data_IF_457416954146
#
_entry.id   IF_457416954146
#
_cell.length_a   1.000
_cell.length_b   1.000
_cell.length_c   1.000
_cell.angle_alpha   90.00
_cell.angle_beta   90.00
_cell.angle_gamma   90.00
#
_symmetry.space_group_name_H-M   'P 1'
#
loop_
_entity.id
_entity.type
_entity.pdbx_description
1 polymer ?
#
# COMPACT_ATOMS: atom_id res chain seq x y z
N UNK A 1 -12.30 4.89 -11.28
CA UNK A 1 -12.77 4.93 -9.98
C UNK A 1 -11.09 5.19 -8.98
N UNK A 2 -11.03 6.32 -8.16
CA UNK A 2 -9.80 6.48 -7.45
C UNK A 2 -9.95 5.69 -5.86
N UNK A 3 -8.90 4.83 -5.48
CA UNK A 3 -8.83 3.85 -4.37
C UNK A 3 -8.41 5.07 -2.94
N UNK A 4 -9.04 5.03 -2.27
CA UNK A 4 -8.38 6.03 -0.71
C UNK A 4 -7.78 4.56 0.21
N UNK A 5 -6.91 5.16 0.82
CA UNK A 5 -6.59 5.11 2.51
C UNK A 5 -7.46 5.37 3.23
N UNK A 6 -7.65 4.73 4.49
CA UNK A 6 -8.45 5.17 5.65
C UNK A 6 -8.67 6.14 6.20
N UNK A 7 -7.55 7.49 5.55
CA UNK A 7 -8.08 8.87 5.98
C UNK A 7 -8.49 9.30 5.19
N UNK A 8 -8.90 8.49 3.79
CA UNK A 8 -9.56 9.34 2.62
C UNK A 8 -8.32 9.95 1.68
N UNK A 9 -6.86 9.38 1.86
CA UNK A 9 -5.52 10.01 1.26
C UNK A 9 -6.12 9.23 -0.15
N UNK A 10 -5.82 10.04 -1.74
CA UNK A 10 -5.88 8.97 -2.90
C UNK A 10 -4.19 7.78 -2.57
N UNK A 11 -4.68 6.70 -3.11
CA UNK A 11 -3.83 6.05 -3.48
C UNK A 11 -3.40 6.24 -5.07
N UNK A 12 -2.18 5.90 -5.36
CA UNK A 12 -1.65 5.56 -6.79
C UNK A 12 -0.60 4.84 -6.78
N UNK A 13 -0.10 4.57 -7.81
CA UNK A 13 1.21 3.41 -7.83
C UNK A 13 2.43 4.52 -7.87
N UNK A 14 3.62 3.82 -7.54
CA UNK A 14 4.21 4.57 -6.90
C UNK A 14 4.40 5.34 -5.69
N UNK A 15 3.25 5.28 -4.82
CA UNK A 15 3.40 6.26 -3.24
C UNK A 15 3.78 4.77 -2.42
N UNK A 16 4.78 5.84 -1.47
CA UNK A 16 4.64 4.58 -0.38
C UNK A 16 3.82 4.63 0.85
N UNK A 17 3.75 3.52 1.35
CA UNK A 17 2.31 3.33 2.33
C UNK A 17 2.90 2.53 3.39
N UNK A 18 2.77 2.54 4.31
CA UNK A 18 2.34 1.76 5.78
C UNK A 18 1.07 0.43 5.82
N UNK A 19 1.59 -0.44 5.53
CA UNK A 19 1.02 -1.82 6.01
C UNK A 19 0.62 -2.08 7.19
N UNK A 20 -0.70 -1.72 7.32
CA UNK A 20 -1.32 -1.94 9.09
C UNK A 20 -1.41 -3.45 9.62
N UNK A 21 -0.43 -3.92 9.72
CA UNK A 21 -0.18 -5.40 9.99
C UNK A 21 1.07 -5.29 11.25
N UNK A 22 0.88 -6.86 12.09
CA UNK A 22 1.88 -6.72 13.03
C UNK A 22 3.34 -7.39 12.79
N UNK A 23 3.96 -7.27 12.62
CA UNK A 23 4.47 -5.68 12.98
C UNK A 23 4.24 -5.05 11.58
N UNK A 24 3.97 -3.56 11.58
CA UNK A 24 3.75 -3.03 10.19
C UNK A 24 4.86 -2.81 9.42
N UNK A 25 4.87 -3.12 8.08
CA UNK A 25 5.37 -3.13 7.17
C UNK A 25 5.90 -1.85 5.84
N UNK A 26 6.29 -1.04 5.88
CA UNK A 26 6.52 -0.10 4.76
C UNK A 26 6.96 -0.67 3.43
N UNK A 27 5.96 -0.19 2.15
CA UNK A 27 6.27 -0.46 1.07
C UNK A 27 5.65 0.48 -0.19
N UNK A 28 6.09 0.34 -1.00
CA UNK A 28 5.54 1.14 -2.49
C UNK A 28 4.54 0.42 -3.09
N UNK A 29 3.61 1.58 -3.54
CA UNK A 29 2.24 0.50 -4.33
C UNK A 29 2.15 0.23 -5.51
N UNK A 30 2.67 -0.37 -6.23
CA UNK A 30 3.11 -0.92 -7.50
C UNK A 30 1.86 -1.39 -8.34
N UNK A 31 0.13 -1.44 -7.74
CA UNK A 31 -0.93 -1.79 -8.76
C UNK A 31 -1.83 -1.65 -7.88
N UNK A 32 -2.78 -1.30 -8.59
CA UNK A 32 -4.09 -0.48 -7.89
C UNK A 32 -5.27 -1.59 -8.57
N UNK A 33 -6.42 -2.17 -8.10
CA UNK A 33 -6.87 -3.24 -8.93
C UNK A 33 -8.81 -2.34 -7.92
N UNK A 34 -9.07 -0.95 -8.43
CA UNK A 34 -10.15 -0.44 -7.51
C UNK A 34 -11.34 -1.25 -7.37
N UNK A 35 -11.74 -2.03 -8.83
CA UNK A 35 -12.80 -2.93 -8.40
C UNK A 35 -13.32 -4.29 -7.42
N UNK A 36 -11.79 -4.39 -6.67
CA UNK A 36 -11.87 -5.21 -5.27
C UNK A 36 -11.79 -4.34 -4.50
N UNK A 37 -11.44 -3.30 -4.52
CA UNK A 37 -10.57 -1.75 -3.08
C UNK A 37 -9.27 -2.26 -2.59
N UNK A 38 -8.41 -3.12 -3.32
CA UNK A 38 -7.32 -4.04 -3.11
C UNK A 38 -5.86 -2.90 -3.87
N UNK A 39 -4.54 -3.22 -3.72
CA UNK A 39 -3.61 -3.13 -3.76
C UNK A 39 -2.60 -3.97 -3.88
N UNK A 40 -1.77 -3.74 -4.82
CA UNK A 40 -0.20 -4.17 -4.24
C UNK A 40 1.10 -3.82 -3.76
N UNK A 41 1.24 -3.84 -2.65
CA UNK A 41 1.84 -3.19 -2.16
C UNK A 41 3.70 -4.26 -2.42
N UNK A 42 5.18 -3.59 -2.29
CA UNK A 42 6.03 -4.07 -2.32
C UNK A 42 7.27 -3.53 -1.26
N UNK A 43 7.06 -4.66 -0.62
CA UNK A 43 7.84 -4.35 0.66
C UNK A 43 9.28 -4.64 0.61
N UNK A 44 10.50 -4.23 1.60
CA UNK A 44 11.68 -4.35 0.82
C UNK A 44 12.05 -5.07 2.24
N UNK A 45 12.33 -6.37 2.71
CA UNK A 45 12.85 -7.02 4.14
C UNK A 45 14.44 -7.37 3.43
N UNK A 46 14.94 -8.11 4.76
CA UNK A 46 16.33 -8.80 4.43
C UNK A 46 16.55 -9.55 3.53
N UNK A 47 15.55 -10.26 3.11
CA UNK A 47 15.43 -11.52 2.80
C UNK A 47 15.49 -11.40 0.57
N UNK A 48 14.98 -10.08 0.96
CA UNK A 48 14.54 -9.58 -0.59
C UNK A 48 13.50 -8.51 -0.84
N UNK A 49 13.07 -8.55 -2.16
CA UNK A 49 11.57 -7.34 -1.70
C UNK A 49 10.54 -8.98 -2.51
N UNK A 50 9.13 -8.26 -1.46
CA UNK A 50 7.95 -9.29 -1.72
C UNK A 50 6.56 -8.63 -2.18
N UNK A 51 5.88 -9.04 -2.91
CA UNK A 51 4.70 -8.44 -2.90
C UNK A 51 3.42 -8.95 -2.41
N UNK A 52 2.73 -7.67 -1.23
CA UNK A 52 1.70 -8.19 -0.41
C UNK A 52 0.38 -7.40 -1.28
N UNK A 53 -0.45 -8.49 -1.47
CA UNK A 53 -2.23 -7.55 -2.02
C UNK A 53 -2.48 -7.39 -0.42
N UNK A 54 -2.61 -6.21 -0.32
CA UNK A 54 -3.52 -5.52 0.55
C UNK A 54 -5.30 -4.94 0.32
N UNK A 55 -5.88 -5.07 1.10
CA UNK A 55 -7.03 -3.52 0.88
C UNK A 55 -6.30 -1.94 1.03
N UNK A 56 -7.15 -1.26 0.86
CA UNK A 56 -7.02 -0.19 0.95
C UNK A 56 -7.47 0.54 2.64
N UNK A 57 -7.75 0.26 3.10
CA UNK A 57 -7.99 0.22 4.40
C UNK A 57 -7.47 -0.48 5.66
N UNK A 58 -6.62 -1.35 5.15
CA UNK A 58 -5.33 -1.41 5.59
C UNK A 58 -3.86 -1.35 5.46
N UNK A 59 -4.13 -0.05 4.68
CA UNK A 59 -2.81 0.74 4.27
C UNK A 59 -2.73 2.41 5.04
N UNK A 60 -1.69 3.18 4.77
CA UNK A 60 -1.72 4.42 5.50
C UNK A 60 -0.85 5.17 4.30
N UNK A 61 -1.28 6.09 3.83
CA UNK A 61 -0.10 6.91 3.23
C UNK A 61 0.83 7.76 3.96
N UNK A 62 2.32 7.21 3.12
CA UNK A 62 3.39 7.95 3.51
C UNK A 62 3.52 9.09 2.75
N UNK A 63 3.91 10.12 3.70
CA UNK A 63 4.19 11.39 2.91
C UNK A 63 5.58 11.37 2.09
N UNK A 64 5.61 12.09 1.30
CA UNK A 64 6.58 11.47 0.18
C UNK A 64 8.17 12.38 1.00
N UNK A 65 9.43 11.72 0.79
CA UNK A 65 10.49 11.83 1.75
C UNK A 65 11.10 13.27 1.35
#
# INVERSE_FOLDING_TARGET
>A
MTLHDRHGQPLAPGHRVRVLRDPPLQGEVRRIVPRYGVLTVVVRGRAGSSELMVRADEVELLPPP
#
